data_IF_988561473557
#
_entry.id   IF_988561473557
#
_cell.length_a   1.000
_cell.length_b   1.000
_cell.length_c   1.000
_cell.angle_alpha   90.00
_cell.angle_beta   90.00
_cell.angle_gamma   90.00
#
_symmetry.space_group_name_H-M   'P 1'
#
loop_
_entity.id
_entity.type
_entity.pdbx_description
1 polymer ?
#
# COMPACT_ATOMS: atom_id res chain seq x y z
N UNK A 1 12.68 -2.70 20.61
CA UNK A 1 11.97 -1.95 20.45
C UNK A 1 11.07 -1.69 19.06
N UNK A 2 9.90 -1.62 19.20
CA UNK A 2 8.60 -2.11 18.00
C UNK A 2 9.72 -1.46 16.41
N UNK A 3 9.07 -1.38 15.46
CA UNK A 3 9.63 -1.17 14.17
C UNK A 3 8.33 0.49 13.98
N UNK A 4 9.54 1.49 13.73
CA UNK A 4 8.80 2.81 14.02
C UNK A 4 8.28 2.75 13.27
N UNK A 5 8.16 2.47 11.67
CA UNK A 5 7.13 2.66 11.11
C UNK A 5 6.27 1.45 10.45
N UNK A 6 5.07 1.68 10.53
CA UNK A 6 4.24 0.44 11.17
C UNK A 6 2.87 0.74 10.05
N UNK A 7 2.74 1.85 9.64
CA UNK A 7 1.43 2.76 9.01
C UNK A 7 1.77 2.95 7.64
N UNK A 8 0.48 2.54 6.70
CA UNK A 8 1.00 2.68 5.48
C UNK A 8 0.33 4.09 4.87
N UNK A 9 1.20 4.65 4.56
CA UNK A 9 1.28 6.04 3.70
C UNK A 9 0.68 6.22 2.56
N UNK A 10 1.22 5.34 2.01
CA UNK A 10 0.47 5.19 -0.31
C UNK A 10 1.27 4.23 -0.33
N UNK A 11 0.42 3.61 -1.39
CA UNK A 11 0.57 2.21 -1.80
C UNK A 11 0.56 2.60 -3.95
N UNK A 12 1.04 1.91 -4.40
CA UNK A 12 1.30 1.35 -5.79
C UNK A 12 1.06 0.30 -6.07
N UNK A 13 0.65 0.17 -7.33
CA UNK A 13 0.77 -1.29 -7.87
C UNK A 13 1.24 -0.91 -9.31
N UNK A 14 2.22 -1.72 -9.80
CA UNK A 14 2.99 -1.52 -10.97
C UNK A 14 3.05 0.23 -11.70
N UNK A 15 3.52 0.92 -10.25
CA UNK A 15 3.83 2.34 -10.34
C UNK A 15 2.58 3.23 -10.62
N UNK A 16 1.57 2.63 -10.64
CA UNK A 16 0.15 3.24 -10.76
C UNK A 16 0.10 3.62 -9.19
N UNK A 17 -0.71 4.88 -8.13
CA UNK A 17 -1.57 4.52 -7.18
C UNK A 17 -2.70 4.17 -6.63
N UNK A 18 -2.88 3.50 -5.44
CA UNK A 18 -3.62 2.33 -5.83
C UNK A 18 -4.17 2.97 -4.60
N UNK A 19 -5.22 3.79 -4.58
CA UNK A 19 -6.33 4.07 -3.48
C UNK A 19 -7.50 3.12 -2.73
N UNK A 20 -7.70 2.16 -3.28
CA UNK A 20 -8.17 1.00 -2.80
C UNK A 20 -7.36 0.06 -1.86
N UNK A 21 -7.89 -0.49 -1.00
CA UNK A 21 -7.29 -1.46 -0.13
C UNK A 21 -7.13 -3.06 -0.43
N UNK A 22 -7.23 -3.64 -1.73
CA UNK A 22 -7.46 -4.95 -2.13
C UNK A 22 -7.21 -4.62 -3.33
N UNK A 23 -6.72 -6.02 -4.04
CA UNK A 23 -5.83 -6.38 -5.26
C UNK A 23 -6.52 -7.58 -5.89
N UNK A 24 -7.36 -7.39 -7.29
CA UNK A 24 -8.33 -9.13 -7.57
C UNK A 24 -6.85 -9.90 -7.38
N UNK A 25 -7.86 -10.93 -7.89
CA UNK A 25 -6.95 -12.30 -8.07
C UNK A 25 -5.73 -11.83 -9.61
N UNK A 26 -6.64 -11.34 -10.65
CA UNK A 26 -6.01 -11.14 -11.74
C UNK A 26 -4.86 -9.91 -12.04
N UNK A 27 -5.31 -8.98 -11.04
CA UNK A 27 -3.80 -8.35 -10.57
C UNK A 27 -2.52 -9.19 -10.10
N UNK A 28 -3.22 -10.44 -9.36
CA UNK A 28 -1.55 -11.37 -8.77
C UNK A 28 -1.39 -12.16 -9.48
N UNK A 29 -2.21 -12.86 -10.19
CA UNK A 29 -1.03 -13.72 -11.62
C UNK A 29 -0.43 -12.67 -12.95
N UNK A 30 -0.90 -11.44 -12.96
CA UNK A 30 -0.25 -10.46 -13.96
C UNK A 30 1.10 -10.10 -13.41
N UNK A 31 1.49 -10.66 -12.27
CA UNK A 31 2.90 -10.50 -11.82
C UNK A 31 2.95 -9.17 -11.94
N UNK A 32 3.89 -8.41 -11.01
CA UNK A 32 4.29 -6.98 -10.51
C UNK A 32 4.88 -6.85 -9.64
N UNK A 33 4.92 -5.50 -9.30
CA UNK A 33 5.04 -4.97 -7.96
C UNK A 33 4.24 -3.93 -6.92
N UNK A 34 4.43 -3.95 -5.73
CA UNK A 34 3.75 -3.69 -4.57
C UNK A 34 4.73 -2.78 -3.90
N UNK A 35 4.30 -1.46 -4.09
CA UNK A 35 5.32 -0.19 -3.46
C UNK A 35 4.25 -0.14 -2.83
N UNK A 36 5.05 0.22 -1.13
CA UNK A 36 4.52 1.02 0.46
C UNK A 36 5.16 1.49 0.65
N UNK A 37 4.36 3.00 0.92
CA UNK A 37 5.92 3.98 1.58
C UNK A 37 4.95 4.20 2.90
N UNK A 38 5.84 3.91 4.34
CA UNK A 38 5.47 3.74 5.39
C UNK A 38 6.18 4.86 6.58
N UNK A 39 4.95 5.04 7.27
CA UNK A 39 5.34 6.27 8.44
C UNK A 39 4.98 5.51 9.68
N UNK A 40 5.09 6.43 10.95
CA UNK A 40 4.74 6.45 12.17
C UNK A 40 3.52 6.73 12.86
N UNK A 41 3.22 6.96 11.97
CA UNK A 41 1.43 7.74 12.70
C UNK A 41 0.58 7.37 11.53
N UNK A 42 -0.72 7.18 11.78
CA UNK A 42 -1.82 6.45 10.97
C UNK A 42 -2.55 7.52 9.55
N UNK A 43 -2.44 7.26 8.33
CA UNK A 43 -2.88 8.07 7.11
C UNK A 43 -4.21 7.86 7.94
N UNK A 44 -5.42 8.74 8.38
CA UNK A 44 -6.92 8.56 8.38
C UNK A 44 -7.26 8.67 7.05
N UNK A 45 -6.45 9.20 5.76
CA UNK A 45 -7.31 9.43 4.85
C UNK A 45 -7.18 8.17 4.12
N UNK A 46 -6.48 7.20 4.22
CA UNK A 46 -5.82 5.74 3.52
C UNK A 46 -7.95 5.24 3.28
N UNK A 47 -7.75 4.56 1.58
CA UNK A 47 -8.82 3.63 1.41
C UNK A 47 -10.37 4.74 2.00
N UNK A 48 -10.50 6.09 2.15
CA UNK A 48 -11.70 6.74 2.58
C UNK A 48 -12.38 6.71 1.38
#
# INVERSE_FOLDING_TARGET
MPPENVYIQKIWLNGKPLDRLWISHDEIISGGELVFELGDTPNKSLGL
#
